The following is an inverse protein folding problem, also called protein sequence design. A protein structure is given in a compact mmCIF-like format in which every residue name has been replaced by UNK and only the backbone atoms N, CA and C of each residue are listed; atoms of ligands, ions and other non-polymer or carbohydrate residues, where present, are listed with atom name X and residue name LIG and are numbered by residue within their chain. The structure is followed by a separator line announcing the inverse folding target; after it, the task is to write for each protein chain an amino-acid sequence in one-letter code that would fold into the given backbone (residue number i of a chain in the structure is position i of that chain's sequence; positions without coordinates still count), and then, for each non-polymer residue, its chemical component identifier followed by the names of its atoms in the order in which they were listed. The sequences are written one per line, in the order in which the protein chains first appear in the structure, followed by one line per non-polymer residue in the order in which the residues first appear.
data_IF_371339999858
#
_entry.id   IF_371339999858
#
_cell.length_a   1.000
_cell.length_b   1.000
_cell.length_c   1.000
_cell.angle_alpha   90.00
_cell.angle_beta   90.00
_cell.angle_gamma   90.00
#
_symmetry.space_group_name_H-M   'P 1'
#
loop_
_entity.id
_entity.type
_entity.pdbx_description
1 polymer ?
#
# COMPACT_ATOMS: atom_id res chain seq x y z
N UNK A 1 -19.37 16.01 7.01
CA UNK A 1 -19.84 16.34 8.53
C UNK A 1 -21.52 15.86 8.80
N UNK A 2 -21.40 14.89 9.62
CA UNK A 2 -22.53 14.30 10.37
C UNK A 2 -22.51 14.93 11.34
N UNK A 3 -22.94 15.09 12.69
CA UNK A 3 -22.46 15.26 14.02
C UNK A 3 -21.49 16.27 14.50
N UNK A 4 -20.79 16.46 13.40
CA UNK A 4 -19.40 17.38 13.38
C UNK A 4 -18.27 16.83 13.78
N UNK A 5 -18.27 15.34 13.80
CA UNK A 5 -17.45 14.02 13.01
C UNK A 5 -16.79 14.27 12.20
N UNK A 6 -15.88 14.25 11.36
CA UNK A 6 -15.19 14.06 10.11
C UNK A 6 -14.87 12.22 9.97
N UNK A 7 -16.03 11.83 8.88
CA UNK A 7 -15.56 10.74 8.87
C UNK A 7 -14.82 10.08 8.25
N UNK A 8 -14.35 9.10 8.78
CA UNK A 8 -12.82 8.31 8.24
C UNK A 8 -13.00 8.73 6.73
N UNK A 9 -13.82 8.55 5.90
CA UNK A 9 -13.71 8.64 4.59
C UNK A 9 -12.75 10.11 4.23
N UNK A 10 -13.79 11.40 4.59
CA UNK A 10 -13.55 12.36 4.23
C UNK A 10 -11.95 12.07 4.26
N UNK A 11 -11.54 12.14 5.96
CA UNK A 11 -10.17 12.68 6.25
C UNK A 11 -8.85 11.84 5.32
N UNK A 12 -9.57 10.51 4.96
CA UNK A 12 -8.33 9.92 4.04
C UNK A 12 -8.25 10.62 2.56
N UNK A 13 -9.72 10.67 2.26
CA UNK A 13 -9.93 11.47 0.97
C UNK A 13 -9.11 12.85 0.66
N UNK A 14 -9.34 13.86 1.51
CA UNK A 14 -8.46 15.04 1.82
C UNK A 14 -6.80 14.64 1.57
N UNK A 15 -6.65 14.07 2.40
CA UNK A 15 -4.91 13.47 2.65
C UNK A 15 -4.59 12.85 1.04
N UNK A 16 -5.44 12.58 0.61
CA UNK A 16 -5.25 11.44 -0.56
C UNK A 16 -5.33 12.14 -1.58
N UNK A 17 -6.16 13.24 -1.77
CA UNK A 17 -6.37 14.30 -2.79
C UNK A 17 -4.88 15.50 -2.78
N UNK A 18 -4.40 15.70 -1.64
CA UNK A 18 -3.35 16.72 -1.06
C UNK A 18 -2.06 15.98 -2.12
N UNK A 19 -1.93 14.73 -1.78
CA UNK A 19 -0.63 13.89 -1.93
C UNK A 19 -0.74 13.94 -3.63
N UNK A 20 -1.65 13.58 -4.07
CA UNK A 20 -2.03 13.40 -5.64
C UNK A 20 -2.04 14.79 -6.65
N UNK A 21 -2.21 15.93 -5.72
CA UNK A 21 -1.33 17.45 -6.06
C UNK A 21 0.05 17.67 -5.51
N UNK A 22 0.54 16.83 -4.96
CA UNK A 22 2.05 17.17 -4.89
C UNK A 22 1.97 18.13 -3.87
N UNK A 23 0.67 18.31 -3.17
CA UNK A 23 0.73 19.45 -1.92
C UNK A 23 1.20 18.98 -0.29
N UNK A 24 2.34 18.67 -0.51
CA UNK A 24 3.03 17.48 0.99
C UNK A 24 3.12 18.63 2.49
N UNK A 25 3.53 19.54 2.29
CA UNK A 25 3.28 20.60 3.42
C UNK A 25 1.98 20.91 3.76
N UNK A 26 0.88 20.60 2.88
CA UNK A 26 -0.72 21.16 3.20
C UNK A 26 -0.72 19.56 3.90
N UNK A 27 -0.77 18.51 2.66
CA UNK A 27 -1.08 17.07 3.51
C UNK A 27 -0.81 17.01 4.83
N UNK A 28 0.71 17.19 5.50
CA UNK A 28 1.15 16.70 7.02
C UNK A 28 0.64 17.95 7.82
N UNK A 29 0.04 19.44 7.40
CA UNK A 29 -0.72 20.24 8.17
C UNK A 29 -1.74 19.92 8.68
N UNK A 30 -2.61 19.05 7.34
CA UNK A 30 -4.18 18.61 7.61
C UNK A 30 -4.00 17.70 8.01
N UNK A 31 -2.88 16.80 8.45
CA UNK A 31 -2.87 15.32 9.23
C UNK A 31 -2.71 16.02 10.66
N UNK A 32 -2.07 16.90 11.10
CA UNK A 32 -2.22 16.83 12.07
C UNK A 32 -3.46 18.22 12.87
N UNK A 33 -3.92 18.81 12.07
CA UNK A 33 -5.03 19.89 12.42
C UNK A 33 -6.16 19.12 12.20
N UNK A 34 -6.51 18.82 11.82
CA UNK A 34 -7.96 17.75 11.47
C UNK A 34 -8.21 16.12 12.47
N UNK A 35 -6.90 16.15 13.08
CA UNK A 35 -6.99 14.86 13.70
C UNK A 35 -7.55 15.16 14.98
N UNK A 36 -8.05 15.58 15.66
CA UNK A 36 -8.78 16.11 16.62
C UNK A 36 -10.37 15.79 16.35
N UNK A 37 -10.72 16.38 14.76
CA UNK A 37 -12.19 16.23 14.73
C UNK A 37 -12.33 14.64 14.38
N UNK A 38 -11.42 13.14 14.39
CA UNK A 38 -12.07 12.10 14.01
C UNK A 38 -12.24 11.36 15.57
N UNK A 39 -13.52 10.78 15.35
CA UNK A 39 -13.79 9.69 16.60
C UNK A 39 -12.95 8.98 17.37
N UNK A 40 -12.99 9.60 18.89
CA UNK A 40 -12.20 9.30 19.56
C UNK A 40 -11.28 7.74 19.75
N UNK A 41 -12.95 7.10 19.39
CA UNK A 41 -12.27 5.15 19.59
C UNK A 41 -11.32 4.90 18.29
N UNK A 42 -11.15 5.35 17.35
CA UNK A 42 -10.80 4.76 16.01
C UNK A 42 -9.22 6.07 15.82
N UNK A 43 -9.75 7.25 16.35
CA UNK A 43 -8.53 8.49 16.36
C UNK A 43 -7.14 8.52 15.44
N UNK A 44 -6.52 7.31 17.05
CA UNK A 44 -4.92 7.20 16.74
C UNK A 44 -4.87 6.15 15.60
N UNK A 45 -5.75 5.59 15.42
CA UNK A 45 -5.57 4.27 14.31
C UNK A 45 -6.11 5.00 12.83
N UNK A 46 -6.70 5.72 12.67
CA UNK A 46 -6.92 6.24 11.77
C UNK A 46 -6.12 7.13 11.41
N UNK A 47 -5.64 8.00 12.40
CA UNK A 47 -4.45 9.09 12.04
C UNK A 47 -3.29 8.36 11.79
N UNK A 48 -2.76 7.37 11.88
CA UNK A 48 -1.56 6.54 12.07
C UNK A 48 -1.68 5.84 10.51
N UNK A 49 -2.43 5.44 10.15
CA UNK A 49 -2.67 4.44 8.49
C UNK A 49 -2.26 5.79 7.66
N UNK A 50 -3.21 7.25 7.97
CA UNK A 50 -2.95 7.91 6.82
C UNK A 50 -1.63 8.74 7.03
N UNK A 51 -0.77 9.07 8.55
CA UNK A 51 0.45 9.35 8.03
C UNK A 51 1.42 8.13 7.92
N UNK A 52 1.40 7.00 7.52
CA UNK A 52 2.15 6.07 6.98
C UNK A 52 1.62 6.04 5.44
N UNK A 53 0.47 6.52 4.83
CA UNK A 53 0.54 6.60 3.50
C UNK A 53 1.84 8.21 2.63
N UNK A 54 1.14 9.15 4.17
CA UNK A 54 1.91 10.51 4.01
C UNK A 54 3.55 10.19 3.55
N UNK A 55 4.01 9.28 4.78
CA UNK A 55 5.43 8.88 4.88
C UNK A 55 6.10 7.58 3.89
N UNK A 56 5.23 7.28 2.87
CA UNK A 56 5.38 5.84 2.07
C UNK A 56 4.89 6.81 0.87
N UNK A 57 4.39 7.24 0.48
CA UNK A 57 4.29 8.59 -1.04
C UNK A 57 5.25 9.32 -1.31
N UNK A 58 5.82 9.23 0.16
CA UNK A 58 7.00 10.43 -0.36
C UNK A 58 8.29 9.66 -0.12
N UNK A 59 8.25 8.29 -0.04
CA UNK A 59 9.84 7.22 0.03
C UNK A 59 9.91 7.51 1.57
N UNK A 60 10.10 8.07 2.45
CA UNK A 60 10.10 7.96 3.70
C UNK A 60 10.17 6.77 4.45
N UNK A 61 10.81 5.58 3.96
CA UNK A 61 9.85 3.88 4.30
C UNK A 61 10.05 3.85 5.96
N UNK A 62 11.60 4.32 6.64
CA UNK A 62 11.91 4.00 8.14
C UNK A 62 10.66 4.78 8.74
N UNK A 63 9.91 5.84 8.42
CA UNK A 63 8.79 6.16 9.21
C UNK A 63 7.62 5.69 8.72
N UNK A 64 7.24 5.05 7.98
CA UNK A 64 5.85 5.00 7.34
C UNK A 64 5.67 3.05 7.94
N UNK A 65 7.00 2.42 7.68
CA UNK A 65 7.16 0.85 8.09
C UNK A 65 5.95 0.85 10.06
N UNK A 66 6.84 1.33 10.69
CA UNK A 66 6.29 1.15 12.02
C UNK A 66 4.92 1.24 11.98
N UNK A 67 4.20 2.79 11.85
CA UNK A 67 3.26 2.71 11.52
C UNK A 67 2.33 1.77 10.66
N UNK A 68 2.42 1.12 9.66
CA UNK A 68 2.01 0.35 9.26
C UNK A 68 1.82 -0.92 10.26
N UNK A 69 3.10 -1.11 10.98
CA UNK A 69 3.05 -2.30 11.44
C UNK A 69 2.45 -2.49 13.17
N UNK A 70 1.54 -0.59 13.20
CA UNK A 70 1.01 -0.44 14.48
C UNK A 70 -0.13 -1.05 14.06
N UNK A 71 -0.81 -0.20 13.10
CA UNK A 71 -2.39 -0.11 12.78
C UNK A 71 -3.09 -1.21 12.40
N UNK A 72 -4.16 -1.43 13.23
CA UNK A 72 -5.38 -2.13 13.51
C UNK A 72 -6.36 -1.91 12.25
N UNK A 73 -6.44 -2.87 11.03
CA UNK A 73 -7.51 -2.35 10.08
C UNK A 73 -8.96 -3.63 10.00
N UNK A 74 -9.96 -3.15 10.28
CA UNK A 74 -10.77 -4.11 10.08
C UNK A 74 -12.05 -4.11 8.57
N UNK A 75 -11.20 -3.21 8.07
CA UNK A 75 -11.75 -2.95 6.81
C UNK A 75 -10.73 -3.65 5.64
N UNK A 76 -11.54 -4.30 4.94
CA UNK A 76 -10.83 -5.11 3.97
C UNK A 76 -9.72 -4.44 3.21
N UNK A 77 -10.39 -3.57 2.36
CA UNK A 77 -9.23 -3.01 1.27
C UNK A 77 -8.21 -2.16 1.87
N UNK A 78 -8.34 -1.55 3.44
CA UNK A 78 -7.43 -0.73 3.96
C UNK A 78 -6.36 -2.09 4.03
N UNK A 79 -7.04 -2.94 5.02
CA UNK A 79 -5.65 -3.94 5.13
C UNK A 79 -5.15 -4.38 3.97
N UNK A 80 -5.42 -4.64 2.86
CA UNK A 80 -4.58 -5.08 1.40
C UNK A 80 -3.82 -3.78 0.88
N UNK A 81 -4.34 -2.44 1.45
CA UNK A 81 -3.60 -1.40 0.86
C UNK A 81 -2.30 -1.12 1.64
N UNK A 82 -2.58 -1.31 3.26
CA UNK A 82 -1.47 -1.47 4.09
C UNK A 82 -0.55 -2.69 4.00
N UNK A 83 -0.45 -4.01 3.46
CA UNK A 83 0.18 -4.86 3.13
C UNK A 83 0.94 -4.80 1.85
N UNK A 84 0.02 -4.06 1.27
CA UNK A 84 0.28 -3.81 -0.55
C UNK A 84 1.78 -3.07 0.23
N UNK A 85 1.65 -1.92 0.88
CA UNK A 85 2.32 -0.72 1.39
C UNK A 85 3.46 -1.19 1.85
N UNK A 86 3.36 -2.28 2.59
CA UNK A 86 4.39 -2.80 3.29
C UNK A 86 5.24 -4.00 2.69
N UNK A 87 5.04 -4.64 2.31
CA UNK A 87 5.55 -5.50 0.88
C UNK A 87 5.89 -4.60 0.18
N UNK A 88 5.99 -3.73 -0.15
CA UNK A 88 6.89 -2.71 -1.06
C UNK A 88 7.84 -2.24 -0.76
N UNK A 89 7.61 -1.47 0.49
CA UNK A 89 8.71 -1.69 1.50
C UNK A 89 10.23 -2.24 1.99
N UNK A 90 9.79 -3.65 1.90
CA UNK A 90 10.39 -4.52 2.31
C UNK A 90 10.92 -5.00 1.16
N UNK A 91 10.23 -5.18 -0.13
CA UNK A 91 11.13 -5.58 -1.44
C UNK A 91 12.22 -4.09 -1.50
N UNK A 92 12.00 -3.15 -1.78
CA UNK A 92 12.43 -1.84 -1.87
C UNK A 92 13.72 -1.61 -0.48
N UNK A 93 13.88 -2.71 0.48
CA UNK A 93 14.86 -2.37 1.61
C UNK A 93 15.37 -3.32 1.43
N UNK A 94 15.39 -4.53 0.59
CA UNK A 94 15.99 -5.60 0.48
C UNK A 94 15.60 -6.57 1.95
N UNK A 95 14.48 -6.46 2.44
CA UNK A 95 13.81 -7.10 3.82
C UNK A 95 13.26 -8.31 3.25
N UNK A 96 14.21 -9.64 2.66
CA UNK A 96 13.32 -10.55 2.04
C UNK A 96 12.83 -11.68 3.07
N UNK A 97 13.09 -11.94 3.95
CA UNK A 97 12.34 -12.92 5.05
C UNK A 97 10.88 -12.22 5.53
N UNK A 98 10.80 -11.05 5.88
CA UNK A 98 9.58 -10.49 6.25
C UNK A 98 8.27 -9.95 5.22
N UNK A 99 9.34 -9.89 3.83
CA UNK A 99 8.36 -10.12 2.16
C UNK A 99 7.92 -11.36 1.92
N UNK A 100 8.65 -12.62 1.99
CA UNK A 100 8.29 -13.72 2.27
C UNK A 100 6.74 -13.85 2.67
N UNK A 101 7.43 -13.94 4.29
CA UNK A 101 6.13 -13.93 5.34
C UNK A 101 4.83 -13.11 5.10
N UNK A 102 4.84 -11.98 4.43
CA UNK A 102 3.53 -10.97 4.37
C UNK A 102 3.30 -11.46 2.94
N UNK A 103 3.96 -11.91 2.08
CA UNK A 103 3.10 -12.54 0.80
C UNK A 103 2.23 -13.56 0.66
N UNK A 104 3.14 -14.38 1.77
CA UNK A 104 1.92 -15.74 1.92
C UNK A 104 0.68 -15.78 3.08
N UNK A 105 1.08 -14.63 3.60
CA UNK A 105 0.29 -14.60 4.68
C UNK A 105 -1.35 -13.77 3.93
N UNK A 106 -0.80 -12.74 2.53
CA UNK A 106 -1.42 -12.15 2.37
C UNK A 106 -2.45 -12.43 0.90
N UNK A 107 -1.78 -13.42 0.70
CA UNK A 107 -2.43 -14.85 -0.22
C UNK A 107 -3.70 -15.15 0.35
N UNK A 108 -3.24 -15.76 1.69
CA UNK A 108 -4.31 -16.63 2.67
C UNK A 108 -5.32 -15.92 2.53
N UNK A 109 -4.90 -14.26 3.27
CA UNK A 109 -5.97 -13.54 3.17
C UNK A 109 -6.79 -13.21 2.24
N UNK A 110 -6.47 -12.84 1.37
CA UNK A 110 -6.97 -12.86 0.00
C UNK A 110 -8.05 -13.90 -0.96
N UNK A 111 -7.50 -15.19 -0.34
CA UNK A 111 -8.54 -16.25 -0.84
C UNK A 111 -9.73 -16.05 0.68
N UNK A 112 -9.63 -16.00 1.29
CA UNK A 112 -11.04 -15.66 2.71
C UNK A 112 -12.06 -14.95 1.74
N UNK A 113 -11.59 -13.59 1.34
CA UNK A 113 -12.19 -12.38 1.06
C UNK A 113 -12.98 -12.51 -0.44
N UNK A 114 -14.46 -13.01 -0.41
CA UNK A 114 -15.34 -12.94 -1.03
C UNK A 114 -15.93 -11.69 -2.22
N UNK A 115 -16.20 -10.69 -1.67
CA UNK A 115 -16.64 -9.83 -1.71
C UNK A 115 -16.37 -8.14 -2.00
N UNK A 116 -14.78 -8.17 -2.42
CA UNK A 116 -14.48 -7.43 -2.51
C UNK A 116 -14.21 -6.72 -3.76
N UNK A 117 -14.93 -7.66 -5.41
CA UNK A 117 -15.01 -7.44 -6.42
C UNK A 117 -13.68 -6.88 -6.99
N UNK A 118 -13.40 -6.62 -7.84
CA UNK A 118 -12.26 -6.23 -8.89
C UNK A 118 -10.86 -6.09 -7.91
N UNK A 119 -11.01 -5.46 -6.68
CA UNK A 119 -9.77 -5.30 -5.41
C UNK A 119 -9.48 -6.46 -5.46
N UNK A 120 -10.05 -7.83 -5.39
CA UNK A 120 -9.35 -9.27 -5.35
C UNK A 120 -8.58 -9.45 -6.52
N UNK A 121 -8.82 -9.57 -7.65
CA UNK A 121 -7.84 -9.52 -8.68
C UNK A 121 -6.81 -8.61 -8.58
N UNK A 122 -7.13 -7.14 -8.52
CA UNK A 122 -5.51 -6.38 -8.63
C UNK A 122 -4.81 -6.21 -7.47
N UNK A 123 -5.05 -7.10 -6.55
CA UNK A 123 -4.39 -7.16 -4.96
C UNK A 123 -3.44 -9.03 -5.16
N UNK A 124 -4.69 -9.70 -6.12
CA UNK A 124 -3.82 -10.92 -6.05
C UNK A 124 -2.75 -11.25 -7.31
N UNK A 125 -2.84 -10.11 -7.88
CA UNK A 125 -1.95 -9.68 -9.43
C UNK A 125 -1.12 -9.18 -9.00
N UNK A 126 -0.95 -8.21 -7.80
CA UNK A 126 0.37 -7.35 -7.17
C UNK A 126 0.71 -8.19 -6.52
N UNK A 127 0.93 -9.34 -5.69
CA UNK A 127 1.21 -10.42 -4.75
C UNK A 127 1.57 -11.43 -5.29
N UNK A 128 0.83 -11.68 -6.50
CA UNK A 128 1.88 -12.80 -7.47
C UNK A 128 2.88 -12.64 -8.40
N UNK A 129 3.16 -11.35 -8.95
CA UNK A 129 4.06 -10.80 -9.59
C UNK A 129 5.11 -10.52 -8.47
N UNK A 130 4.93 -9.75 -7.43
CA UNK A 130 6.23 -9.46 -6.36
C UNK A 130 6.40 -10.68 -5.78
N UNK A 131 6.03 -11.84 -5.73
CA UNK A 131 6.46 -13.40 -5.06
C UNK A 131 7.07 -14.03 -5.97
N UNK A 132 6.92 -13.58 -7.54
CA UNK A 132 7.87 -14.12 -8.74
C UNK A 132 9.44 -13.46 -8.71
N UNK A 133 8.92 -11.72 -8.78
CA UNK A 133 9.95 -10.87 -8.72
C UNK A 133 11.11 -11.29 -7.57
N UNK A 134 10.64 -11.57 -6.42
CA UNK A 134 11.51 -12.01 -5.12
C UNK A 134 12.53 -13.10 -5.28
N UNK A 135 11.36 -14.28 -5.97
CA UNK A 135 11.77 -15.32 -5.92
C UNK A 135 13.20 -15.56 -7.02
N UNK A 136 12.98 -14.79 -7.74
CA UNK A 136 14.31 -14.58 -9.26
C UNK A 136 15.39 -13.58 -9.14
N UNK A 137 16.22 -13.91 -10.07
CA UNK A 137 17.30 -13.23 -10.16
C UNK A 137 16.90 -11.58 -11.62
N UNK A 138 16.39 -10.30 -10.99
CA UNK A 138 16.25 -9.39 -11.57
C UNK A 138 17.21 -9.05 -12.49
N UNK A 139 18.39 -9.40 -12.29
CA UNK A 139 19.58 -9.29 -13.03
C UNK A 139 19.64 -10.11 -14.50
N UNK A 140 18.27 -11.34 -14.69
CA UNK A 140 18.58 -11.37 -16.27
C UNK A 140 17.47 -11.15 -17.31
N UNK A 141 17.96 -11.03 -18.04
CA UNK A 141 17.37 -9.61 -18.53
C UNK A 141 16.27 -10.85 -19.38
N UNK A 142 16.30 -11.94 -19.78
CA UNK A 142 15.08 -12.75 -20.55
C UNK A 142 14.11 -12.82 -19.32
N UNK A 143 14.33 -13.28 -17.98
CA UNK A 143 13.34 -13.26 -16.91
C UNK A 143 12.55 -12.08 -17.01
N UNK A 144 13.12 -10.28 -16.66
CA UNK A 144 12.64 -9.43 -16.35
C UNK A 144 11.83 -9.36 -17.89
N UNK A 145 12.45 -9.24 -19.10
CA UNK A 145 11.48 -8.80 -20.42
C UNK A 145 10.30 -9.82 -20.77
N UNK A 146 10.02 -11.04 -20.05
CA UNK A 146 8.88 -12.05 -20.23
C UNK A 146 7.92 -11.35 -19.27
N UNK A 147 8.26 -11.37 -18.20
CA UNK A 147 7.52 -10.61 -16.92
C UNK A 147 6.91 -9.47 -17.34
N UNK A 148 7.64 -8.71 -17.85
CA UNK A 148 7.78 -7.18 -17.96
C UNK A 148 6.17 -7.22 -18.85
N UNK A 149 6.58 -8.27 -19.94
CA UNK A 149 5.54 -7.97 -20.91
C UNK A 149 4.12 -9.16 -20.22
N UNK A 150 4.14 -9.61 -19.56
CA UNK A 150 2.90 -9.82 -18.76
C UNK A 150 2.26 -8.76 -17.87
N UNK A 151 2.76 -8.57 -16.84
CA UNK A 151 2.90 -7.48 -16.03
C UNK A 151 1.94 -6.30 -16.97
N UNK A 152 2.57 -5.55 -18.47
CA UNK A 152 2.20 -4.46 -19.16
C UNK A 152 0.70 -4.80 -19.65
N UNK A 153 0.48 -6.46 -19.79
CA UNK A 153 -0.70 -6.96 -20.49
C UNK A 153 -2.13 -7.45 -19.32
N UNK A 154 -1.67 -7.29 -18.30
CA UNK A 154 -2.47 -7.57 -16.92
C UNK A 154 -3.46 -6.42 -16.85
N UNK A 155 -4.92 -6.78 -16.90
CA UNK A 155 -5.53 -5.12 -16.80
C UNK A 155 -5.91 -4.64 -15.12
N UNK A 156 -5.77 -5.93 -14.28
CA UNK A 156 -6.07 -5.69 -12.60
C UNK A 156 -5.11 -5.53 -11.56
N UNK A 157 -3.90 -4.49 -12.12
CA UNK A 157 -2.52 -4.70 -10.71
C UNK A 157 -2.54 -3.50 -10.18
N UNK A 158 -2.12 -3.93 -9.33
CA UNK A 158 -2.05 -2.73 -7.94
C UNK A 158 -0.20 -2.49 -8.08
N UNK A 159 0.21 -1.13 -7.94
CA UNK A 159 2.04 -0.68 -8.10
C UNK A 159 2.34 -1.07 -9.64
N UNK A 160 1.90 -1.31 -10.66
CA UNK A 160 1.96 -1.58 -12.15
C UNK A 160 3.47 -0.83 -12.81
N UNK A 161 3.19 0.50 -12.07
CA UNK A 161 4.19 1.49 -12.68
C UNK A 161 5.75 1.04 -11.87
N UNK A 162 5.63 1.19 -10.78
CA UNK A 162 6.44 0.64 -9.68
C UNK A 162 7.09 -0.62 -10.12
N UNK A 163 6.22 -1.67 -10.45
CA UNK A 163 6.92 -2.83 -11.15
C UNK A 163 7.31 -2.78 -12.36
N UNK A 164 6.65 -1.94 -13.51
CA UNK A 164 7.45 -1.93 -14.48
C UNK A 164 9.02 -1.28 -14.37
N UNK A 165 8.61 -0.26 -13.60
CA UNK A 165 10.32 0.39 -13.44
C UNK A 165 11.23 -0.66 -12.38
N UNK A 166 10.98 -1.11 -11.61
CA UNK A 166 11.73 -2.32 -11.23
C UNK A 166 12.12 -3.16 -12.09
N UNK A 167 11.30 -3.85 -12.79
CA UNK A 167 12.11 -4.81 -13.85
C UNK A 167 12.88 -4.24 -14.75
N UNK A 168 12.26 -2.75 -15.66
CA UNK A 168 13.47 -2.26 -16.24
C UNK A 168 14.84 -1.47 -15.76
N UNK A 169 15.21 -1.72 -14.11
CA UNK A 169 16.13 -1.86 -13.95
C UNK A 169 17.50 -2.58 -13.33
N UNK A 170 16.71 -3.91 -13.42
CA UNK A 170 17.29 -4.85 -13.16
C UNK A 170 17.90 -5.65 -14.54
#
# INVERSE_FOLDING_TARGET
MENGELQYYDYKNMIMIALKAEEYAWAEKALYDFKQYLPEKDRENIFNYNLAIYYFRRGNYDDAMPLLQLVTLNDVLYNLDSRRMLARIYFDTDEIMPLQSLIESSKVYLHRQKDIGYHHDMYANFFRYLDRMMKNDLKNPDFCANLLAEVEKTQLLAERDWMIETLKKG
#
